data_IF_685596120956
#
_entry.id   IF_685596120956
#
_cell.length_a   1.000
_cell.length_b   1.000
_cell.length_c   1.000
_cell.angle_alpha   90.00
_cell.angle_beta   90.00
_cell.angle_gamma   90.00
#
_symmetry.space_group_name_H-M   'P 1'
#
loop_
_entity.id
_entity.type
_entity.pdbx_description
1 polymer ?
#
# COMPACT_ATOMS: atom_id res chain seq x y z
N UNK A 1 -19.37 -19.11 12.75
CA UNK A 1 -18.55 -18.00 12.15
C UNK A 1 -18.18 -16.36 12.85
N UNK A 2 -19.02 -15.99 13.34
CA UNK A 2 -19.01 -14.46 13.83
C UNK A 2 -17.70 -14.77 14.87
N UNK A 3 -18.26 -15.25 15.95
CA UNK A 3 -16.94 -15.40 17.07
C UNK A 3 -15.78 -15.64 16.42
N UNK A 4 -15.13 -16.21 15.47
CA UNK A 4 -14.32 -16.99 14.67
C UNK A 4 -13.36 -15.62 14.17
N UNK A 5 -14.39 -15.23 13.45
CA UNK A 5 -14.08 -13.72 12.74
C UNK A 5 -13.42 -12.56 13.64
N UNK A 6 -13.92 -12.17 14.65
CA UNK A 6 -13.05 -11.25 15.69
C UNK A 6 -12.09 -12.09 16.29
N UNK A 7 -11.97 -12.81 16.61
CA UNK A 7 -10.98 -13.70 17.18
C UNK A 7 -9.49 -13.29 16.58
N UNK A 8 -9.93 -14.00 15.08
CA UNK A 8 -8.81 -13.72 13.96
C UNK A 8 -8.65 -12.14 13.55
N UNK A 9 -9.35 -11.12 13.97
CA UNK A 9 -9.37 -9.47 13.74
C UNK A 9 -8.35 -9.10 14.73
N UNK A 10 -8.99 -9.64 16.06
CA UNK A 10 -8.26 -9.03 17.20
C UNK A 10 -6.92 -9.76 17.66
N UNK A 11 -6.78 -10.67 16.98
CA UNK A 11 -5.24 -11.35 16.38
C UNK A 11 -3.94 -10.58 15.46
N UNK A 12 -5.37 -10.53 14.38
CA UNK A 12 -4.94 -9.50 13.88
C UNK A 12 -4.23 -8.00 13.93
N UNK A 13 -4.68 -7.38 14.80
CA UNK A 13 -5.12 -6.04 15.46
C UNK A 13 -3.42 -5.83 16.45
N UNK A 14 -3.66 -7.32 17.30
CA UNK A 14 -2.40 -7.03 17.99
C UNK A 14 -1.24 -7.56 17.50
N UNK A 15 -1.35 -8.11 16.69
CA UNK A 15 0.45 -8.46 15.54
C UNK A 15 0.84 -7.51 15.51
N UNK A 16 -0.23 -6.33 14.20
CA UNK A 16 0.30 -5.63 13.78
C UNK A 16 0.79 -3.94 14.53
N UNK A 17 -0.11 -4.10 15.68
CA UNK A 17 0.64 -2.86 16.72
C UNK A 17 2.19 -3.49 17.22
N UNK A 18 1.86 -4.45 17.61
CA UNK A 18 3.60 -5.39 17.90
C UNK A 18 4.66 -4.56 16.76
N UNK A 19 4.26 -4.73 15.70
CA UNK A 19 5.05 -4.27 14.59
C UNK A 19 5.91 -3.03 14.64
N UNK A 20 4.66 -1.90 14.28
CA UNK A 20 4.72 -0.63 15.17
C UNK A 20 5.76 -0.32 16.17
N UNK A 21 5.10 -0.78 17.53
CA UNK A 21 5.49 -0.71 18.65
C UNK A 21 7.10 -1.67 18.68
N UNK A 22 7.44 -2.17 18.00
CA UNK A 22 9.06 -2.83 17.84
C UNK A 22 9.58 -1.69 18.35
N UNK A 23 10.76 -1.90 19.23
CA UNK A 23 12.12 -1.36 19.60
C UNK A 23 13.77 -2.03 18.93
N UNK A 24 13.20 -3.26 18.28
CA UNK A 24 14.54 -4.22 17.82
C UNK A 24 13.82 -4.78 16.88
N UNK A 25 14.85 -5.40 15.99
CA UNK A 25 14.57 -6.80 15.09
C UNK A 25 14.01 -7.63 15.45
N UNK A 26 14.13 -8.61 16.42
CA UNK A 26 13.68 -9.61 16.95
C UNK A 26 12.13 -9.56 17.19
N UNK A 27 11.53 -8.35 17.90
CA UNK A 27 10.46 -8.20 18.33
C UNK A 27 9.60 -7.81 16.98
N UNK A 28 10.25 -7.02 16.35
CA UNK A 28 9.62 -6.71 14.85
C UNK A 28 9.31 -7.91 14.34
N UNK A 29 10.51 -8.93 14.01
CA UNK A 29 10.55 -10.02 13.21
C UNK A 29 9.06 -11.14 14.04
N UNK A 30 9.09 -11.35 15.42
CA UNK A 30 7.82 -12.26 15.63
C UNK A 30 6.66 -11.52 15.97
N UNK A 31 6.62 -10.25 15.83
CA UNK A 31 5.23 -10.18 15.09
C UNK A 31 4.83 -9.52 13.78
N UNK A 32 5.55 -9.83 12.67
CA UNK A 32 5.87 -10.12 11.31
C UNK A 32 5.19 -11.70 11.17
N UNK A 33 5.62 -12.68 12.23
CA UNK A 33 5.34 -14.21 11.67
C UNK A 33 3.51 -14.33 12.39
N UNK A 34 3.44 -13.11 13.51
CA UNK A 34 2.35 -13.32 13.82
C UNK A 34 1.03 -12.77 12.68
N UNK A 35 2.16 -11.74 11.92
CA UNK A 35 0.67 -11.35 10.98
C UNK A 35 0.80 -12.19 9.62
N UNK A 36 1.81 -12.88 9.50
CA UNK A 36 1.61 -14.29 8.67
C UNK A 36 0.51 -14.93 8.93
N UNK A 37 0.28 -15.37 10.10
CA UNK A 37 -0.45 -16.32 10.43
C UNK A 37 -1.88 -15.83 10.69
N UNK A 38 -2.17 -14.98 11.06
CA UNK A 38 -3.43 -14.10 11.71
C UNK A 38 -4.19 -13.83 9.95
N UNK A 39 -3.57 -13.42 8.94
CA UNK A 39 -3.46 -13.14 7.88
C UNK A 39 -4.00 -14.46 6.97
N UNK A 40 -3.22 -15.59 7.25
CA UNK A 40 -3.70 -16.63 6.56
C UNK A 40 -5.05 -17.17 7.45
N UNK A 41 -5.04 -16.78 8.62
CA UNK A 41 -6.75 -17.20 8.93
C UNK A 41 -8.17 -16.48 8.39
N UNK A 42 -7.31 -14.96 8.12
CA UNK A 42 -8.53 -14.22 7.55
C UNK A 42 -8.74 -14.54 6.13
N UNK A 43 -7.89 -14.49 5.39
CA UNK A 43 -7.97 -14.89 4.06
C UNK A 43 -8.84 -16.11 3.45
N UNK A 44 -8.50 -17.46 4.84
CA UNK A 44 -8.95 -18.55 4.66
C UNK A 44 -10.13 -18.34 5.92
N UNK A 45 -10.85 -17.14 6.01
CA UNK A 45 -12.11 -17.13 6.50
C UNK A 45 -13.37 -18.10 6.21
N UNK A 46 -13.49 -18.68 5.00
CA UNK A 46 -14.38 -19.48 4.27
C UNK A 46 -13.42 -20.48 3.59
N UNK A 47 -12.93 -21.35 4.48
CA UNK A 47 -11.71 -22.54 4.12
C UNK A 47 -12.75 -23.72 3.34
N UNK A 48 -13.86 -23.85 3.69
CA UNK A 48 -15.33 -24.76 2.91
C UNK A 48 -15.10 -24.84 1.85
N UNK A 49 -14.54 -23.00 0.77
CA UNK A 49 -14.52 -23.42 -0.45
C UNK A 49 -12.75 -23.47 -0.85
N UNK A 50 -12.32 -24.30 -1.75
CA UNK A 50 -11.26 -24.32 -2.18
C UNK A 50 -10.28 -22.95 -2.64
N UNK A 51 -11.21 -22.57 -3.32
CA UNK A 51 -10.84 -21.12 -3.96
C UNK A 51 -9.97 -20.27 -2.79
N UNK A 52 -10.34 -20.10 -1.40
CA UNK A 52 -10.18 -19.12 -0.36
C UNK A 52 -9.03 -20.06 0.27
N UNK A 53 -9.50 -21.69 0.54
CA UNK A 53 -8.11 -22.21 0.98
C UNK A 53 -7.14 -22.19 0.32
N UNK A 54 -7.24 -22.42 -1.03
CA UNK A 54 -5.60 -22.38 -1.87
C UNK A 54 -4.97 -20.41 -2.31
N UNK A 55 -5.96 -19.75 -1.62
CA UNK A 55 -5.69 -18.51 -1.92
C UNK A 55 -4.98 -18.31 -0.33
N UNK A 56 -4.88 -18.66 1.18
CA UNK A 56 -4.46 -18.02 2.01
C UNK A 56 -3.58 -19.14 2.07
N UNK A 57 -3.18 -20.36 1.48
CA UNK A 57 -2.04 -21.19 1.21
C UNK A 57 -0.99 -20.17 0.50
N UNK A 58 -1.38 -19.93 -0.71
CA UNK A 58 -0.89 -19.11 -1.75
C UNK A 58 0.43 -17.68 -0.87
N UNK A 59 -0.97 -16.95 -0.55
CA UNK A 59 -0.36 -16.02 0.57
C UNK A 59 0.75 -16.27 1.70
N UNK A 60 -0.08 -17.19 2.54
CA UNK A 60 1.21 -17.38 3.60
C UNK A 60 2.51 -18.18 2.83
N UNK A 61 2.41 -19.06 1.67
CA UNK A 61 3.62 -19.42 1.10
C UNK A 61 4.90 -18.79 0.82
N UNK A 62 4.10 -17.66 -0.19
CA UNK A 62 4.30 -16.82 -0.64
C UNK A 62 5.71 -15.58 0.25
N UNK A 63 5.00 -14.75 1.23
CA UNK A 63 5.19 -14.39 2.35
C UNK A 63 6.68 -14.77 2.97
N UNK A 64 6.41 -15.99 3.46
CA UNK A 64 7.37 -17.29 3.61
C UNK A 64 8.93 -16.82 3.05
N UNK A 65 9.16 -16.92 1.81
CA UNK A 65 9.92 -17.07 0.84
C UNK A 65 10.31 -15.18 1.39
N UNK A 66 10.02 -14.20 1.76
CA UNK A 66 9.97 -12.66 1.88
C UNK A 66 10.61 -12.83 3.49
N UNK A 67 9.88 -13.65 4.43
CA UNK A 67 10.05 -13.85 5.89
C UNK A 67 11.65 -14.47 6.28
N UNK A 68 11.99 -15.52 5.61
CA UNK A 68 13.44 -16.06 5.49
C UNK A 68 14.46 -15.00 4.95
N UNK A 69 14.20 -14.34 3.76
CA UNK A 69 15.41 -13.31 3.58
C UNK A 69 15.30 -12.33 4.88
N UNK A 70 14.21 -11.99 5.03
CA UNK A 70 14.41 -10.90 6.20
C UNK A 70 15.05 -11.29 7.69
N UNK A 71 14.95 -12.93 7.89
CA UNK A 71 15.15 -13.56 8.67
C UNK A 71 17.24 -13.57 8.64
N UNK A 72 17.58 -13.70 7.75
CA UNK A 72 18.94 -14.01 7.26
C UNK A 72 19.87 -12.40 7.35
N UNK A 73 18.70 -11.47 6.70
CA UNK A 73 19.62 -9.88 6.87
C UNK A 73 19.23 -9.80 8.22
N UNK A 74 18.53 -10.16 9.16
CA UNK A 74 19.01 -10.12 10.69
C UNK A 74 19.76 -10.42 11.18
N UNK A 75 19.95 -12.11 11.00
CA UNK A 75 20.96 -12.47 11.71
C UNK A 75 22.82 -11.70 10.49
N UNK A 76 22.45 -11.52 9.63
CA UNK A 76 23.93 -10.87 9.02
C UNK A 76 24.47 -9.37 9.88
N UNK A 77 23.39 -8.81 9.96
CA UNK A 77 23.65 -7.09 11.02
C UNK A 77 24.06 -8.03 12.61
N UNK A 78 22.93 -9.30 12.98
CA UNK A 78 23.69 -9.43 14.43
C UNK A 78 24.98 -10.29 14.78
N UNK A 79 25.23 -10.67 13.77
CA UNK A 79 26.85 -11.19 13.48
C UNK A 79 28.01 -9.90 13.14
N UNK A 80 27.40 -8.80 12.62
CA UNK A 80 28.63 -7.91 12.48
C UNK A 80 28.55 -6.68 13.28
N UNK A 81 27.40 -6.22 14.28
CA UNK A 81 27.07 -5.59 15.67
C UNK A 81 26.86 -6.09 16.93
N UNK A 82 26.53 -7.49 17.13
CA UNK A 82 25.87 -8.08 18.19
C UNK A 82 25.08 -7.50 19.20
N UNK A 83 24.06 -6.88 18.33
CA UNK A 83 22.83 -6.07 18.69
C UNK A 83 21.77 -6.21 18.09
N UNK A 84 20.28 -6.76 18.66
CA UNK A 84 19.35 -6.40 17.82
C UNK A 84 18.22 -5.17 18.15
N UNK A 85 18.37 -4.47 18.90
CA UNK A 85 18.19 -2.84 18.82
C UNK A 85 18.36 -1.84 17.78
N UNK A 86 17.61 -1.08 17.81
CA UNK A 86 17.67 -0.27 16.73
C UNK A 86 18.82 0.77 16.91
N UNK A 87 19.12 1.40 17.86
CA UNK A 87 19.61 2.50 18.27
C UNK A 87 21.14 1.61 18.33
N UNK A 88 21.48 0.87 18.97
CA UNK A 88 23.10 0.48 18.85
C UNK A 88 23.30 0.07 17.34
N UNK A 89 22.64 -0.46 16.63
CA UNK A 89 22.68 -0.62 14.97
C UNK A 89 23.08 0.29 14.29
N UNK A 90 22.31 1.58 14.47
CA UNK A 90 22.51 2.77 13.61
C UNK A 90 23.68 3.82 14.46
N UNK A 91 24.22 3.49 15.43
CA UNK A 91 25.29 3.72 16.10
C UNK A 91 26.63 3.36 15.17
N UNK A 92 26.35 2.21 15.75
CA UNK A 92 27.65 1.22 15.06
C UNK A 92 27.63 1.13 13.36
N UNK A 93 26.74 1.17 12.36
CA UNK A 93 26.77 1.71 11.19
C UNK A 93 27.65 3.02 11.17
N UNK A 94 27.05 4.30 11.74
CA UNK A 94 27.56 5.71 11.96
C UNK A 94 28.62 5.98 12.48
N UNK A 95 29.49 4.96 13.17
CA UNK A 95 30.96 4.88 13.23
C UNK A 95 32.08 4.10 12.15
N UNK A 96 31.27 3.44 11.57
CA UNK A 96 31.83 2.71 10.50
C UNK A 96 32.56 1.88 11.00
N UNK A 97 32.73 1.57 12.15
CA UNK A 97 33.63 0.31 12.43
C UNK A 97 33.48 -0.68 12.91
N UNK A 98 32.13 -1.93 12.00
CA UNK A 98 31.74 -2.97 12.45
C UNK A 98 31.12 -3.64 11.55
N UNK A 99 30.90 -2.62 9.85
CA UNK A 99 30.38 -3.95 8.81
C UNK A 99 31.38 -3.45 7.52
N UNK A 100 31.43 -4.27 7.03
CA UNK A 100 31.78 -3.92 5.44
C UNK A 100 30.90 -3.55 4.62
N UNK A 101 30.55 -2.45 4.08
CA UNK A 101 29.60 -2.25 3.21
C UNK A 101 29.24 -3.29 2.43
N UNK A 102 29.51 -4.50 1.89
CA UNK A 102 29.02 -4.81 1.10
C UNK A 102 28.16 -6.51 1.91
N UNK A 103 28.52 -6.64 3.27
CA UNK A 103 27.92 -7.32 3.88
C UNK A 103 26.83 -6.64 4.53
N UNK A 104 26.89 -4.98 4.86
CA UNK A 104 25.74 -3.88 5.16
C UNK A 104 24.46 -4.01 3.98
N UNK A 105 24.97 -3.81 2.43
CA UNK A 105 24.25 -4.42 1.32
C UNK A 105 23.68 -5.38 1.53
N UNK A 106 23.99 -6.71 1.53
CA UNK A 106 23.80 -7.78 1.60
C UNK A 106 22.12 -7.76 2.78
N UNK A 107 23.09 -7.73 4.24
CA UNK A 107 21.70 -7.38 4.77
C UNK A 107 20.56 -6.55 4.85
N UNK A 108 20.27 -4.87 4.37
CA UNK A 108 19.97 -4.61 3.65
C UNK A 108 18.75 -5.18 2.84
N UNK A 109 19.07 -5.79 1.56
CA UNK A 109 18.48 -6.32 0.57
C UNK A 109 17.87 -7.80 1.35
N UNK A 110 18.04 -8.22 2.00
CA UNK A 110 17.56 -9.51 2.91
C UNK A 110 16.57 -9.04 3.79
N UNK A 111 16.47 -7.96 4.74
CA UNK A 111 15.74 -6.91 5.47
C UNK A 111 14.63 -6.47 4.12
N UNK A 112 14.87 -6.47 2.74
CA UNK A 112 14.14 -5.81 2.03
C UNK A 112 13.32 -6.71 1.37
N UNK A 113 13.45 -8.11 1.24
CA UNK A 113 12.61 -9.21 1.05
C UNK A 113 11.63 -9.44 1.63
N UNK A 114 12.11 -8.88 3.36
CA UNK A 114 10.58 -9.02 4.04
C UNK A 114 9.68 -8.26 3.60
N UNK A 115 10.10 -6.88 2.99
CA UNK A 115 9.56 -6.22 2.61
C UNK A 115 8.23 -6.29 1.03
N UNK A 116 9.40 -7.01 0.11
CA UNK A 116 9.12 -7.80 -1.13
C UNK A 116 7.97 -8.54 -1.07
N UNK A 117 7.78 -9.53 0.09
CA UNK A 117 6.62 -10.43 0.76
C UNK A 117 5.40 -9.85 0.96
N UNK A 118 5.40 -9.45 2.11
CA UNK A 118 4.64 -8.44 2.84
C UNK A 118 3.93 -7.57 1.88
N UNK A 119 4.82 -6.52 1.42
CA UNK A 119 4.40 -5.19 0.92
C UNK A 119 3.75 -5.38 -1.07
N UNK A 120 3.92 -6.66 -1.16
CA UNK A 120 3.02 -7.82 -2.99
C UNK A 120 4.16 -6.60 -3.61
N UNK A 121 5.86 -7.05 -2.95
CA UNK A 121 6.23 -5.97 -4.37
C UNK A 121 6.78 -7.32 -5.58
N UNK A 122 7.43 -6.83 -6.57
CA UNK A 122 7.86 -7.86 -7.84
C UNK A 122 9.20 -8.63 -7.01
N UNK A 123 9.33 -9.51 -7.25
CA UNK A 123 8.46 -11.05 -8.03
C UNK A 123 7.27 -11.87 -7.07
N UNK A 124 7.17 -11.28 -5.46
CA UNK A 124 5.94 -11.89 -4.60
C UNK A 124 4.92 -11.30 -4.82
N UNK A 125 4.63 -10.41 -5.81
CA UNK A 125 3.53 -9.51 -5.93
C UNK A 125 2.02 -10.67 -6.22
N UNK A 126 2.26 -12.13 -6.22
CA UNK A 126 1.18 -12.65 -7.18
C UNK A 126 0.16 -13.34 -6.10
N UNK A 127 -0.01 -12.63 -4.65
CA UNK A 127 -0.43 -13.79 -3.80
C UNK A 127 -1.51 -13.05 -3.43
N UNK A 128 -1.67 -11.49 -3.28
CA UNK A 128 -2.48 -10.38 -2.77
C UNK A 128 -3.55 -9.99 -3.69
N UNK A 129 -3.72 -10.19 -5.23
CA UNK A 129 -5.49 -10.19 -5.44
C UNK A 129 -6.15 -11.94 -5.49
N UNK A 130 -5.48 -12.76 -5.47
CA UNK A 130 -6.09 -13.84 -4.99
C UNK A 130 -6.35 -13.98 -3.50
N UNK A 131 -5.66 -13.20 -2.05
CA UNK A 131 -6.37 -12.87 -1.42
C UNK A 131 -7.59 -11.84 -1.38
N UNK A 132 -8.07 -12.09 -2.20
CA UNK A 132 -9.87 -10.90 -2.34
C UNK A 132 -10.66 -11.80 -2.36
N UNK A 133 -10.14 -13.32 -2.38
CA UNK A 133 -11.12 -14.22 -1.34
C UNK A 133 -11.64 -13.98 -0.17
N UNK A 134 -11.41 -13.40 0.76
CA UNK A 134 -11.27 -12.94 2.29
C UNK A 134 -12.56 -12.02 2.13
N UNK A 135 -13.24 -12.06 3.40
CA UNK A 135 -14.57 -11.04 3.41
C UNK A 135 -14.16 -9.37 3.26
N UNK A 136 -14.74 -8.81 2.84
CA UNK A 136 -14.68 -7.32 2.12
C UNK A 136 -13.98 -6.36 3.20
N UNK A 137 -14.67 -6.26 4.26
CA UNK A 137 -13.37 -5.26 5.80
C UNK A 137 -12.41 -6.14 5.90
N UNK A 138 -12.04 -6.95 5.87
CA UNK A 138 -10.84 -8.00 6.09
C UNK A 138 -9.37 -6.89 4.90
N UNK A 139 -10.25 -7.67 3.39
CA UNK A 139 -9.34 -6.86 2.73
C UNK A 139 -8.90 -5.65 2.47
N UNK A 140 -10.54 -4.71 2.87
CA UNK A 140 -10.03 -3.26 3.37
C UNK A 140 -8.99 -2.98 4.84
N UNK A 141 -8.89 -3.54 5.46
CA UNK A 141 -7.89 -3.89 6.53
C UNK A 141 -6.67 -4.15 6.20
N UNK A 142 -6.47 -4.85 5.95
CA UNK A 142 -5.05 -5.96 5.48
C UNK A 142 -4.57 -5.44 4.31
N UNK A 143 -5.22 -4.36 3.19
CA UNK A 143 -5.04 -4.40 2.07
C UNK A 143 -4.77 -2.70 1.81
N UNK A 144 -4.98 -1.81 2.72
CA UNK A 144 -5.33 -0.64 2.79
C UNK A 144 -4.23 0.07 3.94
N UNK A 145 -4.01 -0.12 4.57
CA UNK A 145 -3.33 0.51 6.37
C UNK A 145 -2.99 -0.36 6.76
N UNK A 146 -2.44 -2.09 7.00
CA UNK A 146 -1.80 -2.91 7.69
C UNK A 146 -0.88 -3.48 7.12
N UNK A 147 -1.42 -4.97 6.77
CA UNK A 147 0.25 -5.76 6.52
C UNK A 147 0.80 -5.22 5.34
N UNK A 148 0.14 -4.91 4.51
CA UNK A 148 0.49 -4.37 3.04
C UNK A 148 1.46 -2.86 3.37
N UNK A 149 1.30 -2.11 4.42
CA UNK A 149 1.71 -1.55 4.58
C UNK A 149 3.06 -1.51 5.70
N UNK A 150 3.15 -2.59 6.11
CA UNK A 150 4.30 -2.97 7.05
C UNK A 150 5.72 -2.87 6.47
N UNK A 151 5.86 -3.45 5.21
CA UNK A 151 6.79 -3.57 4.66
C UNK A 151 7.41 -2.11 4.38
N UNK A 152 6.44 -1.19 3.77
CA UNK A 152 6.99 -0.07 3.30
C UNK A 152 7.67 0.90 4.93
N UNK A 153 6.64 0.51 6.10
CA UNK A 153 6.77 1.03 7.32
C UNK A 153 8.33 0.88 7.72
N UNK A 154 8.64 -0.72 7.76
CA UNK A 154 9.94 -1.34 8.31
C UNK A 154 10.78 -0.32 7.14
N UNK A 155 11.09 -0.38 5.74
CA UNK A 155 11.66 0.35 5.00
C UNK A 155 12.29 1.82 5.24
N UNK A 156 10.94 2.78 5.90
CA UNK A 156 10.92 3.57 6.38
C UNK A 156 11.82 3.68 7.77
N UNK A 157 11.40 2.91 8.55
CA UNK A 157 11.90 3.12 9.89
C UNK A 157 13.68 2.31 10.01
N UNK A 158 14.16 1.53 9.08
CA UNK A 158 15.11 1.02 8.94
C UNK A 158 16.04 2.06 7.65
N UNK A 159 15.31 2.83 7.22
CA UNK A 159 16.00 3.75 6.29
C UNK A 159 17.79 3.92 6.34
N UNK A 160 17.89 4.23 7.52
CA UNK A 160 19.18 4.34 7.35
C UNK A 160 20.28 3.44 7.61
N UNK A 161 20.16 2.50 7.68
CA UNK A 161 20.73 1.26 7.06
C UNK A 161 20.68 0.45 5.73
N UNK A 162 20.16 1.02 4.84
CA UNK A 162 20.40 0.99 3.26
C UNK A 162 21.34 1.51 2.60
N UNK A 163 22.20 0.81 2.29
CA UNK A 163 23.57 1.59 1.06
C UNK A 163 22.72 2.06 -0.04
N UNK A 164 23.29 2.99 -0.67
CA UNK A 164 23.09 3.74 -2.02
C UNK A 164 22.79 2.39 -2.80
N UNK A 165 23.68 1.01 -3.06
CA UNK A 165 23.33 -0.01 -4.17
C UNK A 165 22.24 -0.90 -3.39
N UNK A 166 21.82 -0.95 -2.24
CA UNK A 166 20.59 -1.74 -2.24
C UNK A 166 19.65 -0.23 -1.67
N UNK A 167 19.43 0.73 -2.14
CA UNK A 167 18.11 1.80 -2.40
C UNK A 167 18.34 1.84 -3.48
N UNK A 168 19.30 1.39 -4.71
CA UNK A 168 18.49 1.80 -6.00
C UNK A 168 18.83 -0.04 -6.40
N UNK A 169 18.71 -0.75 -6.09
CA UNK A 169 17.66 -2.22 -6.36
C UNK A 169 16.11 -1.59 -5.96
N UNK A 170 16.18 -1.57 -4.81
CA UNK A 170 14.92 -0.85 -3.98
C UNK A 170 13.78 -0.20 -4.84
N UNK A 171 14.41 0.90 -5.19
CA UNK A 171 14.18 1.78 -6.37
C UNK A 171 13.73 0.98 -7.63
N UNK A 172 14.21 0.12 -8.44
CA UNK A 172 13.91 -0.91 -9.03
C UNK A 172 12.63 -1.94 -9.21
N UNK A 173 13.03 -2.41 -8.26
CA UNK A 173 11.75 -2.90 -7.55
C UNK A 173 10.41 -2.16 -7.43
N UNK A 174 10.48 -1.16 -6.88
CA UNK A 174 9.15 -0.44 -6.32
C UNK A 174 8.71 -0.09 -7.89
N UNK A 175 9.55 0.36 -9.12
CA UNK A 175 9.57 0.96 -9.87
C UNK A 175 8.70 0.10 -11.09
N UNK A 176 9.28 -0.87 -11.20
CA UNK A 176 8.90 -2.45 -11.90
C UNK A 176 7.19 -3.14 -11.49
N UNK A 177 7.26 -3.00 -9.83
CA UNK A 177 6.00 -3.11 -9.43
C UNK A 177 5.17 -2.11 -9.80
N UNK A 178 5.05 -1.17 -9.64
CA UNK A 178 4.37 0.11 -9.82
C UNK A 178 3.81 0.28 -11.07
N UNK A 179 4.46 -0.28 -12.09
CA UNK A 179 4.34 -0.41 -13.25
C UNK A 179 3.17 -1.50 -13.97
N UNK A 180 3.64 -2.43 -13.69
CA UNK A 180 3.37 -4.29 -14.12
C UNK A 180 2.40 -4.00 -13.37
N UNK A 181 1.70 -3.74 -11.86
CA UNK A 181 0.51 -4.30 -11.39
C UNK A 181 -0.52 -2.89 -11.91
N UNK A 182 0.23 -1.57 -12.51
CA UNK A 182 -1.10 -0.68 -12.89
C UNK A 182 -1.29 -1.26 -14.25
N UNK A 183 -0.36 -2.19 -15.13
CA UNK A 183 -1.17 -2.71 -16.81
C UNK A 183 -2.32 -3.63 -16.02
N UNK A 184 -1.60 -4.66 -15.45
CA UNK A 184 -2.56 -6.05 -14.99
C UNK A 184 -3.91 -4.82 -14.73
N UNK A 185 -4.02 -4.05 -13.96
CA UNK A 185 -5.13 -3.51 -13.48
C UNK A 185 -6.38 -2.86 -14.64
N UNK A 186 -5.28 -2.80 -15.69
CA UNK A 186 -6.38 -2.51 -16.71
C UNK A 186 -7.47 -3.42 -17.55
N UNK A 187 -6.66 -4.85 -16.85
CA UNK A 187 -7.47 -5.94 -18.00
C UNK A 187 -8.16 -6.37 -16.86
N UNK A 188 -8.55 -6.54 -15.63
CA UNK A 188 -9.08 -6.79 -14.83
C UNK A 188 -10.56 -6.39 -14.90
N UNK A 189 -11.95 -7.23 -14.51
CA UNK A 189 -13.18 -6.99 -14.60
C UNK A 189 -14.05 -7.22 -12.96
N UNK A 190 -12.92 -8.10 -12.04
CA UNK A 190 -13.84 -7.69 -10.67
C UNK A 190 -13.09 -6.79 -9.95
N UNK A 191 -14.13 -6.22 -9.36
CA UNK A 191 -14.06 -4.99 -9.06
C UNK A 191 -12.78 -4.73 -7.21
N UNK A 192 -12.39 -5.73 -7.03
CA UNK A 192 -11.69 -5.88 -5.63
C UNK A 192 -10.24 -6.43 -6.47
N UNK A 193 -9.75 -7.34 -7.66
CA UNK A 193 -9.24 -7.47 -8.17
C UNK A 193 -8.58 -6.29 -8.46
N UNK A 194 -9.45 -5.58 -9.35
CA UNK A 194 -8.88 -3.84 -9.59
C UNK A 194 -8.13 -3.13 -8.46
N UNK A 195 -9.15 -2.94 -7.30
CA UNK A 195 -8.42 -2.36 -6.51
C UNK A 195 -7.67 -3.10 -5.76
N UNK A 196 -6.88 -4.94 -5.86
CA UNK A 196 -5.78 -5.22 -5.56
C UNK A 196 -4.70 -4.73 -5.71
N UNK A 197 -5.20 -4.79 -7.20
CA UNK A 197 -3.47 -4.49 -8.49
C UNK A 197 -3.12 -3.42 -8.30
N UNK A 198 -4.50 -1.79 -8.02
CA UNK A 198 -3.97 -0.99 -7.46
C UNK A 198 -3.55 -0.49 -6.40
N UNK A 199 -3.49 -1.30 -4.94
CA UNK A 199 -2.87 -1.58 -4.13
C UNK A 199 -1.28 -1.92 -4.31
N UNK A 200 -1.02 -2.72 -5.49
CA UNK A 200 0.48 -3.19 -5.45
C UNK A 200 1.37 -2.33 -6.35
N UNK A 201 0.16 -1.18 -6.86
CA UNK A 201 0.98 -0.46 -7.87
C UNK A 201 1.13 0.57 -6.75
N UNK A 202 0.62 0.88 -5.81
CA UNK A 202 0.64 2.32 -5.00
C UNK A 202 1.63 1.65 -4.18
N UNK A 203 1.72 0.87 -3.53
CA UNK A 203 3.12 0.26 -2.46
C UNK A 203 4.05 0.38 -3.57
N UNK A 204 4.08 -0.15 -4.58
CA UNK A 204 5.49 0.52 -5.88
C UNK A 204 5.66 1.52 -5.83
N UNK A 205 4.83 2.99 -5.63
CA UNK A 205 4.98 3.83 -5.27
C UNK A 205 5.90 4.44 -4.54
N UNK A 206 5.28 4.02 -3.35
CA UNK A 206 5.93 3.91 -2.24
C UNK A 206 7.35 3.48 -2.15
N UNK A 207 7.59 2.27 -2.61
CA UNK A 207 9.09 1.41 -2.50
C UNK A 207 9.92 2.18 -3.70
N UNK A 208 9.17 2.85 -4.49
CA UNK A 208 10.48 3.40 -5.44
C UNK A 208 10.75 4.93 -4.85
N UNK A 209 10.09 5.74 -3.38
CA UNK A 209 9.96 6.50 -2.89
C UNK A 209 11.34 6.59 -2.07
N UNK A 210 11.13 5.25 -1.22
CA UNK A 210 12.31 4.92 -0.73
C UNK A 210 13.57 4.69 -1.05
N UNK A 211 13.47 4.02 -2.21
CA UNK A 211 14.92 3.65 -2.93
C UNK A 211 15.48 4.92 -3.79
N UNK A 212 14.76 6.11 -3.71
CA UNK A 212 15.24 6.95 -4.61
C UNK A 212 15.76 8.23 -3.50
N UNK A 213 15.36 8.13 -2.08
CA UNK A 213 15.63 8.68 -0.67
C UNK A 213 14.30 9.67 -0.81
N UNK A 214 13.74 9.40 -0.87
CA UNK A 214 12.37 10.43 -0.69
C UNK A 214 11.40 9.92 0.33
N UNK A 215 12.06 9.10 1.44
CA UNK A 215 11.40 8.03 2.86
C UNK A 215 10.42 9.14 3.09
N UNK A 216 10.19 10.19 3.28
CA UNK A 216 9.41 10.75 3.87
C UNK A 216 7.62 11.10 3.28
N UNK A 217 8.03 11.13 1.67
CA UNK A 217 7.18 11.18 1.03
C UNK A 217 6.64 9.64 0.62
N UNK A 218 7.35 8.84 0.94
CA UNK A 218 6.81 8.00 1.04
C UNK A 218 5.60 7.00 2.00
N UNK A 219 5.82 7.78 3.15
CA UNK A 219 5.72 7.46 4.53
C UNK A 219 4.27 7.94 4.76
N UNK A 220 4.01 9.46 4.06
CA UNK A 220 3.34 10.33 3.79
C UNK A 220 2.13 10.09 2.98
N UNK A 221 2.55 9.01 1.68
CA UNK A 221 1.82 8.43 0.54
C UNK A 221 1.41 7.21 1.43
N UNK A 222 1.73 6.81 2.79
CA UNK A 222 1.10 5.68 3.33
C UNK A 222 0.24 6.09 4.53
N UNK A 223 0.05 7.22 4.78
CA UNK A 223 -0.46 7.81 5.57
C UNK A 223 -2.11 7.83 4.36
N UNK A 224 -1.79 8.62 3.23
CA UNK A 224 -2.84 9.57 2.35
C UNK A 224 -3.49 8.17 1.95
N UNK A 225 -2.71 6.96 1.36
CA UNK A 225 -3.32 6.12 0.99
C UNK A 225 -4.51 5.33 1.82
N UNK A 226 -3.99 4.78 3.00
CA UNK A 226 -5.16 4.31 4.20
C UNK A 226 -6.35 4.73 4.06
N UNK A 227 -6.23 6.42 4.40
CA UNK A 227 -8.15 6.65 4.21
C UNK A 227 -8.23 6.46 2.37
N UNK A 228 -7.98 6.39 1.73
CA UNK A 228 -8.63 6.66 0.64
C UNK A 228 -8.76 5.42 -0.07
N UNK A 229 -7.88 4.57 0.07
CA UNK A 229 -8.32 2.77 -0.17
C UNK A 229 -9.18 2.26 0.87
N UNK A 230 -9.01 2.44 2.25
CA UNK A 230 -10.01 1.44 3.13
C UNK A 230 -11.36 1.76 2.15
N UNK A 231 -11.44 3.62 2.12
CA UNK A 231 -12.99 3.94 1.28
C UNK A 231 -13.32 3.34 -0.14
N UNK A 232 -12.44 2.99 -0.63
CA UNK A 232 -12.47 2.26 -2.08
C UNK A 232 -13.08 0.54 -1.83
N UNK A 233 -12.39 0.07 -0.91
CA UNK A 233 -12.70 -0.88 -0.57
C UNK A 233 -13.89 -1.49 0.16
N UNK A 234 -14.59 -0.21 1.20
CA UNK A 234 -15.96 -0.31 1.97
C UNK A 234 -17.04 0.14 0.57
N UNK A 235 -16.58 1.12 -0.26
CA UNK A 235 -17.50 0.95 -1.23
C UNK A 235 -17.93 0.17 -2.13
N UNK A 236 -16.56 -0.98 -2.68
CA UNK A 236 -16.60 -2.11 -3.48
C UNK A 236 -17.54 -3.03 -2.35
N UNK A 237 -17.36 -3.05 -1.29
CA UNK A 237 -18.31 -3.72 -0.23
C UNK A 237 -19.86 -3.10 -0.46
N UNK A 238 -19.90 -2.18 -0.17
CA UNK A 238 -21.44 -1.47 -0.42
C UNK A 238 -22.09 -2.07 -1.77
N UNK A 239 -21.29 -1.98 -2.64
CA UNK A 239 -22.00 -1.94 -4.48
C UNK A 239 -22.37 -3.72 -4.12
N UNK A 240 -21.21 -4.68 -3.84
CA UNK A 240 -21.14 -5.91 -3.58
C UNK A 240 -22.21 -6.28 -2.88
N UNK A 241 -22.48 -5.98 -2.03
CA UNK A 241 -23.83 -6.11 -0.83
C UNK A 241 -25.12 -5.60 -1.74
N UNK A 242 -25.16 -4.50 -2.16
CA UNK A 242 -26.30 -4.38 -3.20
C UNK A 242 -26.68 -5.37 -4.27
N UNK A 243 -25.60 -5.52 -4.74
CA UNK A 243 -25.67 -6.48 -6.20
C UNK A 243 -26.13 -7.65 -5.37
N UNK A 244 -25.43 -8.41 -4.71
CA UNK A 244 -25.73 -9.64 -3.99
C UNK A 244 -27.20 -9.65 -3.98
N UNK A 245 -27.67 -9.05 -3.15
CA UNK A 245 -28.93 -8.89 -2.61
C UNK A 245 -30.00 -8.52 -3.63
N UNK A 246 -30.03 -8.44 -4.77
CA UNK A 246 -30.61 -7.58 -6.15
C UNK A 246 -30.49 -8.75 -6.51
N UNK A 247 -29.19 -10.01 -6.94
CA UNK A 247 -29.10 -11.19 -7.46
C UNK A 247 -30.23 -12.86 -6.68
N UNK A 248 -30.38 -12.16 -4.93
CA UNK A 248 -31.09 -13.27 -4.56
C UNK A 248 -32.40 -12.72 -4.86
N UNK A 249 -32.82 -11.46 -5.18
CA UNK A 249 -34.17 -11.66 -5.07
C UNK A 249 -34.56 -11.95 -6.51
N UNK A 250 -33.74 -12.08 -7.32
CA UNK A 250 -33.84 -12.59 -8.69
C UNK A 250 -34.04 -14.09 -8.39
N UNK A 251 -33.11 -14.55 -7.89
CA UNK A 251 -32.95 -16.01 -7.96
C UNK A 251 -31.97 -16.44 -9.18
N UNK A 252 -30.91 -15.58 -8.78
CA UNK A 252 -29.60 -15.64 -9.98
C UNK A 252 -28.71 -16.01 -8.80
N UNK A 253 -27.93 -17.18 -9.37
CA UNK A 253 -27.16 -17.48 -8.34
C UNK A 253 -25.81 -17.75 -9.49
N UNK A 254 -25.95 -17.75 -10.15
CA UNK A 254 -24.51 -18.02 -10.85
C UNK A 254 -24.08 -16.98 -11.92
N UNK A 255 -24.80 -15.45 -11.32
CA UNK A 255 -24.23 -14.18 -11.93
C UNK A 255 -22.67 -13.85 -10.92
N UNK A 256 -21.73 -13.45 -10.97
CA UNK A 256 -20.83 -12.89 -10.07
C UNK A 256 -21.13 -11.41 -9.76
N UNK A 257 -21.16 -11.13 -8.64
CA UNK A 257 -21.64 -10.01 -7.96
C UNK A 257 -20.12 -9.11 -8.00
N UNK A 258 -19.42 -9.37 -7.76
CA UNK A 258 -17.70 -8.69 -7.91
C UNK A 258 -17.21 -8.55 -9.62
N UNK A 259 -18.00 -8.74 -10.87
CA UNK A 259 -17.91 -8.64 -11.97
C UNK A 259 -18.56 -7.09 -12.33
N UNK A 260 -17.65 -6.20 -13.14
CA UNK A 260 -17.84 -4.89 -13.38
C UNK A 260 -18.89 -4.42 -14.43
N UNK A 261 -18.91 -5.79 -15.61
CA UNK A 261 -19.29 -6.33 -16.50
C UNK A 261 -20.75 -5.95 -17.00
N UNK A 262 -20.82 -6.52 -15.78
CA UNK A 262 -22.79 -6.82 -15.15
C UNK A 262 -23.17 -5.37 -14.10
N UNK A 263 -22.66 -4.44 -13.97
CA UNK A 263 -22.78 -3.29 -13.44
C UNK A 263 -23.62 -2.51 -14.68
N UNK A 264 -23.63 -1.01 -13.79
CA UNK A 264 -23.79 0.18 -14.99
C UNK A 264 -25.37 1.13 -14.26
N UNK A 265 -25.42 2.48 -14.36
CA UNK A 265 -26.16 2.97 -13.40
C UNK A 265 -26.30 3.12 -12.04
N UNK A 266 -25.01 3.33 -11.68
CA UNK A 266 -25.90 2.82 -10.00
C UNK A 266 -25.78 4.47 -9.25
N UNK A 267 -25.46 5.36 -10.18
CA UNK A 267 -25.20 6.56 -9.36
C UNK A 267 -26.12 6.72 -8.90
N UNK A 268 -27.50 6.81 -9.74
CA UNK A 268 -29.07 7.16 -9.06
C UNK A 268 -29.76 6.30 -8.21
N UNK A 269 -28.66 5.20 -7.64
CA UNK A 269 -29.46 4.15 -6.60
C UNK A 269 -28.53 4.52 -5.51
N UNK A 270 -27.12 4.17 -5.70
CA UNK A 270 -26.38 4.64 -4.31
C UNK A 270 -25.23 5.76 -4.73
N UNK A 271 -26.12 7.06 -4.39
CA UNK A 271 -25.25 8.46 -4.54
C UNK A 271 -24.30 8.81 -3.16
N UNK A 272 -24.49 8.01 -2.22
CA UNK A 272 -23.37 8.22 -1.11
C UNK A 272 -22.13 7.45 -1.43
N UNK A 273 -22.19 6.09 -1.68
CA UNK A 273 -21.19 4.90 -2.58
C UNK A 273 -20.59 5.78 -3.48
N UNK A 274 -21.50 6.10 -4.39
CA UNK A 274 -20.84 6.96 -5.88
C UNK A 274 -20.21 7.92 -5.11
N UNK A 275 -20.18 8.62 -5.03
CA UNK A 275 -19.44 10.51 -4.58
C UNK A 275 -18.36 10.05 -3.89
N UNK A 276 -18.42 9.04 -2.35
CA UNK A 276 -17.88 8.50 -1.88
C UNK A 276 -16.48 7.85 -2.32
N UNK A 277 -16.64 6.96 -3.62
CA UNK A 277 -15.56 6.25 -4.32
C UNK A 277 -15.34 7.18 -5.40
N UNK A 278 -15.77 8.32 -5.73
CA UNK A 278 -15.62 9.13 -7.00
C UNK A 278 -14.18 10.04 -6.09
N UNK A 279 -14.39 10.40 -4.87
CA UNK A 279 -13.54 11.43 -4.10
C UNK A 279 -12.46 10.40 -3.75
N UNK A 280 -12.53 9.46 -3.38
CA UNK A 280 -11.21 8.07 -3.29
C UNK A 280 -10.86 7.98 -4.49
N UNK A 281 -11.20 7.90 -5.73
CA UNK A 281 -10.28 8.18 -7.15
C UNK A 281 -10.00 8.95 -7.32
N UNK A 282 -10.47 10.52 -6.94
CA UNK A 282 -9.04 11.07 -7.16
C UNK A 282 -7.94 11.84 -6.54
N UNK A 283 -8.49 11.10 -5.08
CA UNK A 283 -7.67 11.37 -4.28
C UNK A 283 -6.38 10.57 -4.98
N UNK A 284 -6.44 8.83 -5.02
CA UNK A 284 -5.55 8.17 -5.90
C UNK A 284 -4.81 8.38 -7.13
N UNK A 285 -5.67 8.92 -7.73
CA UNK A 285 -5.33 9.44 -8.92
C UNK A 285 -4.04 10.51 -9.09
N UNK A 286 -4.41 11.17 -8.08
CA UNK A 286 -3.27 12.69 -7.50
C UNK A 286 -3.80 13.55 -8.31
N UNK A 287 -5.69 13.76 -7.69
CA UNK A 287 -5.84 15.22 -8.70
C UNK A 287 -5.73 16.05 -7.44
N UNK A 288 -5.21 17.62 -8.10
CA UNK A 288 -5.36 18.56 -6.62
C UNK A 288 -6.43 19.02 -5.86
N UNK A 289 -6.29 18.92 -4.69
CA UNK A 289 -7.21 19.56 -3.50
C UNK A 289 -7.58 17.83 -2.98
N UNK A 290 -7.05 16.83 -3.54
CA UNK A 290 -7.17 15.87 -2.70
C UNK A 290 -5.86 15.02 -1.95
N UNK A 291 -6.04 14.30 -1.02
CA UNK A 291 -5.03 14.12 -0.15
C UNK A 291 -3.74 13.98 -1.30
N UNK A 292 -3.94 12.65 -2.02
CA UNK A 292 -2.97 11.87 -2.76
C UNK A 292 -2.27 12.35 -3.20
N UNK A 293 -2.98 13.76 -4.34
CA UNK A 293 -1.75 14.68 -4.95
C UNK A 293 -0.43 15.24 -4.17
N UNK A 294 -0.60 15.55 -3.02
CA UNK A 294 0.89 16.04 -2.24
C UNK A 294 1.34 15.34 -1.98
N UNK A 295 1.38 14.12 -1.68
CA UNK A 295 2.11 12.67 -1.55
C UNK A 295 2.54 12.26 -2.79
N UNK A 296 1.89 11.94 -3.90
CA UNK A 296 2.25 11.39 -4.94
C UNK A 296 2.58 12.51 -6.17
N UNK A 297 2.92 13.86 -5.79
CA UNK A 297 3.83 14.70 -6.87
C UNK A 297 5.07 15.31 -6.21
N UNK A 298 5.52 14.69 -4.58
CA UNK A 298 6.68 14.73 -3.89
C UNK A 298 7.21 13.58 -4.28
N UNK A 299 7.08 12.42 -4.11
CA UNK A 299 7.41 11.37 -5.11
C UNK A 299 8.01 11.03 -6.81
N UNK A 300 6.57 11.50 -7.26
CA UNK A 300 7.03 11.98 -8.70
C UNK A 300 8.59 12.80 -8.72
N UNK A 301 8.15 13.95 -8.21
CA UNK A 301 9.41 15.34 -8.28
C UNK A 301 10.74 14.46 -7.60
N UNK A 302 10.78 13.61 -6.47
CA UNK A 302 12.01 13.44 -5.79
C UNK A 302 12.35 12.17 -6.92
N UNK A 303 11.95 11.31 -7.50
CA UNK A 303 12.10 10.44 -8.69
C UNK A 303 12.77 11.29 -9.42
N UNK A 304 12.33 12.13 -10.37
CA UNK A 304 12.75 12.74 -11.75
C UNK A 304 14.22 13.79 -10.59
N UNK A 305 14.02 14.13 -9.40
CA UNK A 305 15.61 15.10 -9.26
C UNK A 305 16.48 13.79 -8.68
N UNK A 306 16.16 12.33 -8.61
CA UNK A 306 17.38 11.31 -8.46
C UNK A 306 17.77 11.13 -9.67
N UNK A 307 17.07 10.60 -11.49
CA UNK A 307 17.35 10.80 -12.18
C UNK A 307 17.66 11.89 -12.67
N UNK A 308 17.94 12.94 -12.84
CA UNK A 308 18.93 14.44 -13.02
C UNK A 308 19.98 13.72 -12.12
N UNK A 309 20.40 13.73 -11.39
CA UNK A 309 21.45 13.53 -10.44
C UNK A 309 22.54 12.10 -10.97
N UNK A 310 21.58 11.11 -11.41
CA UNK A 310 22.03 9.83 -11.63
C UNK A 310 20.99 9.56 -12.97
N UNK A 311 21.52 10.11 -14.17
CA UNK A 311 21.13 10.18 -15.73
C UNK A 311 21.03 8.39 -16.06
N UNK A 312 21.58 7.63 -15.31
CA UNK A 312 21.72 6.03 -16.46
C UNK A 312 20.12 5.56 -15.20
N UNK A 313 19.79 6.20 -14.24
CA UNK A 313 18.63 5.45 -13.91
C UNK A 313 16.98 6.40 -14.33
N UNK A 314 17.23 6.79 -15.49
CA UNK A 314 15.93 7.15 -16.01
C UNK A 314 14.69 6.88 -16.33
N UNK A 315 14.85 4.78 -16.24
CA UNK A 315 13.52 4.19 -16.50
C UNK A 315 13.01 4.72 -15.04
N UNK A 316 13.53 4.98 -13.81
CA UNK A 316 12.87 4.68 -12.94
C UNK A 316 11.92 5.87 -12.72
N UNK A 317 12.01 7.25 -13.30
CA UNK A 317 11.28 8.94 -13.61
C UNK A 317 9.82 7.59 -14.51
N UNK A 318 10.43 7.16 -15.73
CA UNK A 318 9.56 7.07 -16.75
C UNK A 318 8.68 5.96 -16.16
N UNK A 319 8.96 5.19 -15.68
CA UNK A 319 7.57 4.02 -15.14
C UNK A 319 6.84 5.01 -14.03
N UNK A 320 7.23 5.39 -13.39
CA UNK A 320 6.83 6.77 -12.19
C UNK A 320 5.48 7.34 -12.71
N UNK A 321 6.02 8.04 -13.71
CA UNK A 321 4.82 8.59 -14.66
C UNK A 321 3.98 7.74 -15.65
N UNK A 322 4.49 6.84 -15.95
CA UNK A 322 3.58 5.62 -16.83
C UNK A 322 2.67 4.93 -15.76
N UNK A 323 2.90 4.56 -14.77
CA UNK A 323 2.38 3.94 -13.75
C UNK A 323 1.06 4.98 -12.92
N UNK A 324 1.80 6.22 -12.94
CA UNK A 324 0.34 7.26 -12.56
C UNK A 324 -0.53 7.58 -13.68
N UNK A 325 -0.29 8.06 -14.91
CA UNK A 325 -1.18 7.64 -15.86
C UNK A 325 -1.91 6.96 -15.89
N UNK A 326 -1.60 5.68 -15.77
CA UNK A 326 -2.64 4.15 -15.99
C UNK A 326 -3.70 4.03 -14.90
N UNK A 327 -2.78 4.88 -13.83
CA UNK A 327 -3.42 4.80 -12.05
C UNK A 327 -5.03 5.50 -12.73
N UNK A 328 -4.97 6.52 -13.33
CA UNK A 328 -5.95 7.49 -13.57
C UNK A 328 -6.99 6.36 -14.84
N UNK A 329 -6.86 5.97 -15.56
CA UNK A 329 -7.26 5.55 -16.61
C UNK A 329 -7.75 4.08 -15.93
N UNK A 330 -7.39 3.28 -14.87
CA UNK A 330 -7.91 1.90 -14.60
C UNK A 330 -9.17 2.41 -13.55
N UNK A 331 -9.01 3.88 -12.75
CA UNK A 331 -9.82 4.23 -11.70
C UNK A 331 -11.18 4.65 -12.05
N UNK A 332 -10.76 5.28 -13.38
CA UNK A 332 -11.67 6.00 -13.95
C UNK A 332 -13.02 4.89 -14.69
N UNK A 333 -11.75 4.05 -15.40
CA UNK A 333 -12.80 2.53 -16.03
C UNK A 333 -13.58 2.41 -15.14
N UNK A 334 -13.00 1.58 -13.38
CA UNK A 334 -14.18 1.42 -12.43
C UNK A 334 -15.17 2.00 -12.41
N UNK A 335 -15.17 3.48 -12.01
CA UNK A 335 -16.01 4.09 -11.87
C UNK A 335 -17.05 4.27 -13.46
N UNK A 336 -16.82 4.49 -13.71
CA UNK A 336 -18.00 4.57 -15.18
C UNK A 336 -18.24 3.31 -15.98
N UNK A 337 -17.61 1.97 -15.38
CA UNK A 337 -18.47 0.58 -15.51
C UNK A 337 -19.02 0.28 -14.37
N UNK A 338 -19.11 1.15 -12.98
CA UNK A 338 -19.95 0.81 -12.51
C UNK A 338 -21.56 1.59 -12.33
N UNK A 339 -21.04 2.88 -12.04
CA UNK A 339 -21.84 3.78 -11.90
C UNK A 339 -22.60 4.32 -13.16
N UNK A 340 -21.74 4.58 -14.18
CA UNK A 340 -21.98 5.47 -15.03
C UNK A 340 -22.67 4.67 -16.44
N UNK A 341 -23.10 5.24 -17.67
CA UNK A 341 -23.79 4.61 -18.48
C UNK A 341 -25.37 3.79 -18.35
N UNK A 342 -25.72 2.72 -19.14
CA UNK A 342 -27.21 2.16 -18.83
C UNK A 342 -27.19 0.85 -18.11
N UNK A 343 -27.87 0.60 -16.99
CA UNK A 343 -27.64 -1.30 -16.75
C UNK A 343 -27.70 -2.07 -17.45
N UNK A 344 -26.34 -2.94 -17.62
CA UNK A 344 -26.31 -3.82 -18.40
C UNK A 344 -26.93 -5.16 -18.13
N UNK A 345 -27.67 -5.42 -16.71
CA UNK A 345 -28.49 -6.50 -15.86
C UNK A 345 -30.11 -5.25 -15.28
N UNK A 346 -30.92 -5.17 -16.63
CA UNK A 346 -31.96 -4.47 -16.25
C UNK A 346 -32.80 -4.80 -15.20
N UNK A 347 -32.92 -6.48 -15.11
CA UNK A 347 -33.77 -7.20 -14.27
C UNK A 347 -33.74 -7.27 -12.76
N UNK A 348 -32.40 -6.81 -12.24
CA UNK A 348 -31.64 -6.95 -11.14
C UNK A 348 -31.99 -5.30 -10.35
N UNK A 349 -31.83 -4.57 -11.22
CA UNK A 349 -31.11 -2.60 -11.18
C UNK A 349 -32.49 -1.90 -10.51
N UNK A 350 -33.78 -2.64 -10.52
CA UNK A 350 -34.83 -2.34 -9.63
C UNK A 350 -34.61 -2.35 -8.11
N UNK A 351 -33.85 -3.92 -7.98
CA UNK A 351 -33.29 -4.05 -6.64
C UNK A 351 -32.36 -3.37 -6.23
N UNK A 352 -31.27 -2.90 -7.08
CA UNK A 352 -30.56 -2.20 -6.14
C UNK A 352 -30.91 -1.01 -5.44
N UNK A 353 -29.86 -0.78 -4.13
CA UNK A 353 -30.08 0.17 -3.07
C UNK A 353 -29.58 0.46 -2.60
N UNK A 354 -28.87 1.45 -2.04
CA UNK A 354 -27.79 2.34 -0.92
C UNK A 354 -27.71 1.38 -0.21
N UNK A 355 -26.52 1.15 0.16
CA UNK A 355 -26.11 0.54 1.76
C UNK A 355 -27.11 0.72 3.13
N UNK A 356 -27.17 0.50 4.25
CA UNK A 356 -27.42 0.71 5.43
C UNK A 356 -26.47 2.01 6.08
N UNK A 357 -26.82 3.13 6.87
CA UNK A 357 -26.48 3.89 7.34
C UNK A 357 -24.96 3.35 8.19
N UNK A 358 -24.83 2.41 9.03
CA UNK A 358 -23.86 1.67 9.64
C UNK A 358 -22.62 1.56 8.61
N UNK A 359 -23.05 1.06 7.57
CA UNK A 359 -22.20 0.76 5.72
C UNK A 359 -21.28 2.07 5.77
N UNK A 360 -22.62 3.06 5.18
CA UNK A 360 -22.39 4.35 4.39
C UNK A 360 -21.95 5.29 6.13
N UNK A 361 -21.82 5.14 6.93
CA UNK A 361 -20.90 6.05 7.78
C UNK A 361 -19.58 6.31 7.63
N UNK A 362 -19.08 5.46 7.77
CA UNK A 362 -17.44 4.51 7.56
C UNK A 362 -16.80 5.15 6.47
N UNK A 363 -17.94 5.53 5.28
CA UNK A 363 -17.54 5.48 3.87
C UNK A 363 -17.51 7.07 3.43
N UNK A 364 -18.58 7.87 4.44
CA UNK A 364 -18.71 9.34 4.70
C UNK A 364 -17.05 9.70 5.16
N UNK A 365 -16.65 9.15 6.28
CA UNK A 365 -15.76 9.42 7.16
C UNK A 365 -14.54 9.36 6.50
N UNK A 366 -14.28 8.54 5.88
CA UNK A 366 -13.00 7.91 5.38
C UNK A 366 -13.28 8.69 4.10
N UNK A 367 -14.20 9.22 3.51
CA UNK A 367 -13.94 9.53 1.95
C UNK A 367 -13.64 11.17 2.38
N UNK A 368 -14.50 11.78 3.31
CA UNK A 368 -14.57 13.14 3.82
C UNK A 368 -12.39 13.26 4.53
N UNK A 369 -12.23 12.21 5.04
CA UNK A 369 -10.38 12.43 5.38
C UNK A 369 -9.44 12.22 3.90
N UNK A 370 -9.81 12.04 2.71
CA UNK A 370 -9.38 11.59 1.23
C UNK A 370 -8.93 13.41 0.81
N UNK A 371 -9.78 14.60 1.47
CA UNK A 371 -9.51 15.61 1.25
C UNK A 371 -8.37 16.30 1.54
N UNK A 372 -7.52 17.01 1.06
CA UNK A 372 -5.89 17.40 1.31
C UNK A 372 -5.75 18.30 2.82
N UNK A 373 -7.03 19.83 3.12
CA UNK A 373 -7.10 20.09 4.15
C UNK A 373 -7.06 19.54 5.24
N UNK A 374 -7.26 18.05 5.21
CA UNK A 374 -7.42 17.60 6.95
C UNK A 374 -5.46 17.21 6.84
N UNK A 375 -4.74 17.70 6.29
CA UNK A 375 -3.39 17.42 5.83
C UNK A 375 -2.18 18.62 6.01
N UNK A 376 -2.92 19.69 5.80
CA UNK A 376 -2.28 21.05 5.80
C UNK A 376 -2.45 22.02 6.81
N UNK A 377 -1.96 22.32 7.77
CA UNK A 377 -2.14 23.08 8.64
C UNK A 377 -1.68 24.32 8.37
N UNK A 378 -2.42 25.68 8.77
CA UNK A 378 -2.71 27.12 8.43
C UNK A 378 -1.48 27.79 8.53
N UNK A 379 -0.53 27.38 9.18
CA UNK A 379 1.13 27.75 9.28
C UNK A 379 2.12 27.02 8.13
N UNK A 380 1.42 25.85 7.60
CA UNK A 380 2.54 25.13 6.96
C UNK A 380 1.68 24.42 5.90
N UNK A 381 1.77 24.40 5.04
CA UNK A 381 0.69 24.75 3.79
C UNK A 381 1.31 23.23 3.14
N UNK A 382 2.34 23.08 3.25
CA UNK A 382 2.96 21.56 2.83
C UNK A 382 2.95 20.29 3.46
N UNK A 383 3.12 19.61 4.80
CA UNK A 383 3.21 18.95 5.59
C UNK A 383 4.85 18.12 5.22
N UNK A 384 5.45 17.80 4.23
CA UNK A 384 6.18 17.00 3.81
C UNK A 384 7.54 18.20 3.19
N UNK A 385 7.05 19.75 3.38
CA UNK A 385 8.21 20.53 2.52
C UNK A 385 9.36 20.51 4.20
N UNK A 386 10.58 21.06 4.20
CA UNK A 386 11.60 21.51 4.96
C UNK A 386 10.37 22.12 6.32
N UNK A 387 10.90 21.31 7.45
CA UNK A 387 9.86 22.20 8.59
C UNK A 387 8.83 22.02 8.61
N UNK A 388 7.84 21.19 7.77
CA UNK A 388 6.42 20.71 7.48
C UNK A 388 6.41 19.50 8.76
N UNK A 389 5.41 19.47 9.34
CA UNK A 389 4.81 19.11 10.45
C UNK A 389 5.08 17.47 10.63
N UNK A 390 4.64 16.75 9.00
CA UNK A 390 5.16 15.38 9.16
C UNK A 390 6.63 15.24 9.06
N UNK A 391 7.37 16.11 8.27
CA UNK A 391 8.40 15.93 8.03
C UNK A 391 9.01 15.69 9.37
N UNK A 392 9.17 16.93 10.03
CA UNK A 392 9.54 16.90 11.73
C UNK A 392 9.30 15.83 12.80
N UNK A 393 8.19 14.99 12.08
CA UNK A 393 7.50 13.46 12.97
C UNK A 393 8.90 12.67 12.72
N UNK A 394 9.53 12.56 11.32
CA UNK A 394 9.68 11.15 10.46
C UNK A 394 11.53 11.36 10.59
N UNK A 395 11.85 12.70 10.22
CA UNK A 395 13.31 12.83 10.07
C UNK A 395 14.16 13.06 10.98
N UNK A 396 15.08 11.84 11.76
CA UNK A 396 15.92 11.56 12.60
C UNK A 396 17.28 12.92 12.58
N UNK A 397 17.21 13.98 13.12
CA UNK A 397 18.08 15.30 13.56
C UNK A 397 19.41 15.15 13.24
N UNK A 398 20.29 13.79 13.44
CA UNK A 398 21.75 13.69 12.97
C UNK A 398 21.60 12.60 12.62
N UNK A 399 21.99 12.30 11.29
CA UNK A 399 22.74 10.85 11.30
C UNK A 399 23.40 10.94 10.01
N UNK A 400 24.69 10.73 10.48
CA UNK A 400 25.91 10.12 9.05
C UNK A 400 25.77 9.16 8.31
N UNK A 401 24.68 7.95 8.43
CA UNK A 401 24.13 6.92 8.18
C UNK A 401 24.14 6.96 6.75
N UNK A 402 24.16 5.77 5.91
CA UNK A 402 24.70 6.17 4.21
C UNK A 402 23.46 6.28 3.57
N UNK A 403 21.90 5.80 4.55
CA UNK A 403 20.07 6.26 3.77
C UNK A 403 20.10 7.36 4.20
N UNK A 404 20.81 8.07 4.83
CA UNK A 404 20.43 9.80 5.42
C UNK A 404 21.29 10.46 4.55
N UNK A 405 22.14 10.26 4.12
CA UNK A 405 23.04 10.85 3.41
C UNK A 405 22.64 10.62 1.62
N UNK A 406 22.44 9.89 1.43
CA UNK A 406 21.30 9.36 -0.08
C UNK A 406 19.94 10.84 -0.15
N UNK A 407 19.45 10.91 1.15
CA UNK A 407 18.42 11.43 0.76
C UNK A 407 18.53 13.11 1.55
N UNK A 408 19.63 13.46 2.24
CA UNK A 408 19.71 14.82 1.77
C UNK A 408 20.76 15.35 0.47
N UNK A 409 20.98 14.22 0.17
CA UNK A 409 21.63 14.75 -1.42
C UNK A 409 20.57 14.76 -2.29
N UNK A 410 19.59 14.11 -2.40
CA UNK A 410 18.08 14.34 -3.11
C UNK A 410 16.99 15.37 -3.03
N UNK A 411 17.35 15.82 -1.29
CA UNK A 411 16.45 16.64 -1.08
C UNK A 411 16.62 17.71 -1.42
N UNK A 412 18.37 18.18 -2.00
CA UNK A 412 18.46 19.43 -2.48
C UNK A 412 17.78 19.45 -4.14
N UNK A 413 17.53 18.64 -4.60
CA UNK A 413 16.97 18.59 -5.92
C UNK A 413 15.99 18.26 -6.11
N UNK A 414 15.50 17.67 -5.20
CA UNK A 414 14.06 17.21 -5.41
C UNK A 414 12.81 19.01 -5.12
N UNK A 415 13.58 19.68 -4.48
CA UNK A 415 12.84 21.49 -4.27
C UNK A 415 12.72 21.94 -5.41
N UNK A 416 13.72 21.73 -6.95
CA UNK A 416 13.79 22.35 -8.06
C UNK A 416 13.01 21.17 -8.94
N UNK A 417 12.64 20.24 -8.61
CA UNK A 417 11.72 18.85 -9.45
C UNK A 417 10.82 19.27 -9.60
N UNK A 418 9.88 20.25 -8.08
CA UNK A 418 8.64 20.36 -8.76
C UNK A 418 7.67 21.58 -9.14
N UNK A 419 8.72 22.21 -9.53
CA UNK A 419 8.81 22.85 -11.03
C UNK A 419 8.77 22.81 -12.20
N UNK A 420 9.13 21.63 -12.45
CA UNK A 420 9.36 20.50 -14.11
C UNK A 420 8.08 19.91 -13.90
#
# INVERSE_FOLDING_TARGET
RYNRYYAYLGLFTFSMNGIVLADNLISMYMSWELVGVSSYLLIGHWFEKDSAANASKKAFLTNRVGDIGFFIGIMLLYSAVGAFAFSPIFESISTGESIAGATLTIAGLGIFMGAVGKSSQFPLHIWLPDAMEGPTPVSALMHAATMVAAGVYMCVRLFPIFTPGALTVIAYVGAITAILAAITAITQNDIKKVLAYSTVSQLGFMVLAVGTGVYTAAFFHLLTHAMFKANLFYCSGSVIHSMHHALHEAHDHDTDPQDMRNMGGFKEKMPVTYYSMLISTLAIAGVPLFSGFLSKDAILAGTLAFAQHHPEHFLLPLFGFSAAAITAFYMFRLIFMTFHGKPNMKSIFKDIHESPKVMTGPIVLLGTLSFFIFYTLPSNFNPIKDKGWFTDLIVPRNSSVPGNLTANEIAEYAHHAHYL
#
